data_IF_617457807851
#
_entry.id   IF_617457807851
#
_cell.length_a   1.000
_cell.length_b   1.000
_cell.length_c   1.000
_cell.angle_alpha   90.00
_cell.angle_beta   90.00
_cell.angle_gamma   90.00
#
_symmetry.space_group_name_H-M   'P 1'
#
loop_
_entity.id
_entity.type
_entity.pdbx_description
1 polymer ?
#
# COMPACT_ATOMS: atom_id res chain seq x y z
N UNK A 1 4.96 -26.84 1.41
CA UNK A 1 4.00 -26.19 1.69
C UNK A 1 4.25 -25.70 3.18
N UNK A 2 4.61 -24.38 3.21
CA UNK A 2 5.23 -23.93 4.76
C UNK A 2 3.79 -23.50 4.80
N UNK A 3 3.32 -23.78 5.95
CA UNK A 3 1.88 -24.02 7.04
C UNK A 3 1.97 -22.65 7.11
N UNK A 4 0.61 -21.77 6.49
CA UNK A 4 0.39 -20.33 6.37
C UNK A 4 -0.05 -20.03 7.60
N UNK A 5 0.71 -19.08 8.66
CA UNK A 5 0.69 -18.76 10.16
C UNK A 5 -0.86 -18.13 10.21
N UNK A 6 -0.90 -17.13 8.94
CA UNK A 6 -1.87 -16.24 9.08
C UNK A 6 -3.00 -16.04 7.71
N UNK A 7 -4.41 -16.15 7.84
CA UNK A 7 -5.08 -16.38 7.17
C UNK A 7 -6.54 -15.24 7.32
N UNK A 8 -7.51 -15.54 6.15
CA UNK A 8 -8.92 -14.28 6.48
C UNK A 8 -9.34 -14.39 7.64
N UNK A 9 -9.68 -13.15 8.31
CA UNK A 9 -10.26 -12.69 9.44
C UNK A 9 -11.60 -13.69 9.57
N UNK A 10 -10.94 -14.39 11.18
CA UNK A 10 -11.83 -14.96 12.06
C UNK A 10 -12.63 -14.58 13.24
N UNK A 11 -13.53 -14.68 13.24
CA UNK A 11 -13.63 -13.81 14.92
C UNK A 11 -13.43 -15.34 15.90
N UNK A 12 -13.31 -14.33 17.02
CA UNK A 12 -12.83 -14.76 18.50
C UNK A 12 -13.42 -14.61 19.38
N UNK A 13 -13.92 -15.00 20.44
CA UNK A 13 -14.64 -15.04 21.50
C UNK A 13 -13.69 -14.75 22.76
N UNK A 14 -12.91 -13.73 23.00
CA UNK A 14 -12.46 -13.33 24.21
C UNK A 14 -13.27 -13.26 25.11
N UNK A 15 -12.53 -13.95 26.47
CA UNK A 15 -13.17 -13.96 27.95
C UNK A 15 -11.99 -12.63 28.45
N UNK A 16 -13.26 -12.12 29.32
CA UNK A 16 -12.24 -11.17 30.28
C UNK A 16 -11.10 -11.21 30.97
N UNK A 17 -10.83 -12.31 32.04
CA UNK A 17 -9.98 -12.81 32.17
C UNK A 17 -8.94 -13.32 31.27
N UNK A 18 -9.09 -13.72 30.17
CA UNK A 18 -8.25 -14.07 29.24
C UNK A 18 -6.84 -13.08 29.23
N UNK A 19 -5.62 -13.03 28.87
CA UNK A 19 -4.13 -12.76 28.94
C UNK A 19 -4.48 -11.38 27.34
N UNK A 20 -4.42 -10.39 27.92
CA UNK A 20 -4.41 -9.78 26.47
C UNK A 20 -3.26 -10.03 25.76
N UNK A 21 -3.98 -10.09 24.60
CA UNK A 21 -2.07 -10.51 23.33
C UNK A 21 -1.92 -9.27 22.99
N UNK A 22 -2.33 -7.84 23.23
CA UNK A 22 -2.01 -6.80 22.98
C UNK A 22 -0.65 -6.70 23.99
N UNK A 23 0.13 -7.61 24.01
CA UNK A 23 1.51 -7.46 24.78
C UNK A 23 2.12 -6.12 25.86
N UNK A 24 0.68 -6.24 26.62
CA UNK A 24 0.95 -5.34 28.16
C UNK A 24 1.30 -5.95 29.30
N UNK A 25 1.02 -8.06 29.11
CA UNK A 25 1.27 -8.39 30.04
C UNK A 25 -0.27 -8.59 31.14
N UNK A 26 -1.27 -7.67 30.71
CA UNK A 26 -2.65 -7.07 31.33
C UNK A 26 -3.35 -8.76 30.80
N UNK A 27 -4.34 -8.99 31.89
CA UNK A 27 -5.86 -9.69 31.51
C UNK A 27 -6.29 -8.38 30.40
N UNK A 28 -7.62 -9.20 29.59
CA UNK A 28 -8.50 -8.24 28.41
C UNK A 28 -9.17 -7.60 29.23
N UNK A 29 -9.75 -7.47 30.69
CA UNK A 29 -10.88 -6.85 31.25
C UNK A 29 -9.63 -5.64 31.98
N UNK A 30 -8.71 -5.56 31.73
CA UNK A 30 -7.48 -4.10 31.92
C UNK A 30 -7.10 -4.09 31.36
N UNK A 31 -7.03 -4.49 30.12
CA UNK A 31 -6.16 -3.99 28.19
C UNK A 31 -6.93 -3.63 27.56
N UNK A 32 -7.52 -4.05 26.99
CA UNK A 32 -8.35 -3.88 25.50
C UNK A 32 -9.93 -4.34 25.46
N UNK A 33 -10.14 -5.12 26.69
CA UNK A 33 -11.74 -5.39 26.56
C UNK A 33 -12.64 -4.46 26.85
N UNK A 34 -13.36 -3.90 25.98
CA UNK A 34 -14.64 -3.09 25.91
C UNK A 34 -15.83 -4.26 25.59
N UNK A 35 -16.50 -4.39 25.99
CA UNK A 35 -18.15 -5.13 25.65
C UNK A 35 -18.84 -4.44 24.79
N UNK A 36 -18.11 -3.63 23.89
CA UNK A 36 -18.62 -2.41 22.97
C UNK A 36 -18.62 -3.03 22.09
N UNK A 37 -17.27 -3.90 21.86
CA UNK A 37 -16.42 -4.10 20.71
C UNK A 37 -16.38 -5.83 20.30
N UNK A 38 -15.95 -6.17 18.93
CA UNK A 38 -16.10 -7.35 18.42
C UNK A 38 -14.39 -7.40 18.10
N UNK A 39 -14.14 -8.37 18.02
CA UNK A 39 -12.63 -8.94 18.02
C UNK A 39 -12.27 -9.65 17.00
N UNK A 40 -11.82 -10.30 16.02
CA UNK A 40 -11.35 -11.10 15.33
C UNK A 40 -9.42 -11.02 15.27
N UNK A 41 -9.48 -12.08 15.04
CA UNK A 41 -7.80 -13.11 14.59
C UNK A 41 -7.64 -13.07 13.12
N UNK A 42 -6.32 -12.77 12.41
CA UNK A 42 -5.43 -12.87 11.46
C UNK A 42 -4.91 -14.28 11.28
N UNK A 43 -5.26 -14.97 12.82
CA UNK A 43 -3.79 -16.15 12.99
C UNK A 43 -2.71 -15.76 13.56
N UNK A 44 -2.01 -16.06 13.74
CA UNK A 44 -0.30 -15.97 14.23
C UNK A 44 0.72 -15.54 13.42
N UNK A 45 1.33 -14.46 13.85
CA UNK A 45 2.51 -14.08 13.77
C UNK A 45 4.29 -14.85 13.78
N UNK A 46 5.22 -14.75 13.05
CA UNK A 46 6.47 -15.23 13.39
C UNK A 46 7.06 -15.13 14.60
N UNK A 47 6.11 -14.78 16.03
CA UNK A 47 6.82 -15.51 17.12
C UNK A 47 5.33 -15.97 17.52
N UNK A 48 4.51 -16.64 16.78
CA UNK A 48 3.25 -17.51 17.44
C UNK A 48 2.54 -16.61 18.13
N UNK A 49 2.45 -15.41 18.34
CA UNK A 49 1.53 -14.47 18.97
C UNK A 49 0.21 -14.12 17.80
N UNK A 50 -1.01 -14.34 18.43
CA UNK A 50 -2.09 -14.09 17.80
C UNK A 50 -2.63 -12.43 17.39
N UNK A 51 -2.30 -12.37 15.87
CA UNK A 51 -2.92 -10.94 15.35
C UNK A 51 -4.26 -10.74 16.06
N UNK A 52 -4.62 -9.95 16.57
CA UNK A 52 -6.04 -9.80 17.18
C UNK A 52 -6.53 -7.80 17.03
N UNK A 53 -7.51 -8.03 16.61
CA UNK A 53 -7.66 -6.42 16.02
C UNK A 53 -8.78 -5.84 16.32
N UNK A 54 -9.35 -4.57 16.42
CA UNK A 54 -10.83 -4.74 16.84
C UNK A 54 -11.55 -4.26 15.78
N UNK A 55 -12.36 -5.41 15.45
CA UNK A 55 -13.30 -5.28 13.89
C UNK A 55 -14.13 -4.26 14.25
N UNK A 56 -14.79 -3.73 15.22
CA UNK A 56 -15.94 -2.85 15.16
C UNK A 56 -15.40 -1.14 14.76
N UNK A 57 -14.15 -1.24 15.36
CA UNK A 57 -13.21 0.26 14.77
C UNK A 57 -12.64 0.35 13.41
N UNK A 58 -12.69 -0.96 12.77
CA UNK A 58 -12.08 -1.02 11.19
C UNK A 58 -13.27 -1.39 10.50
N UNK A 59 -14.71 -1.68 11.31
CA UNK A 59 -15.86 -0.91 10.44
C UNK A 59 -16.42 0.14 9.97
N UNK A 60 -16.02 0.60 11.44
CA UNK A 60 -16.65 2.31 11.65
C UNK A 60 -15.78 3.31 10.32
N UNK A 61 -14.42 2.78 10.88
CA UNK A 61 -13.49 3.64 9.77
C UNK A 61 -13.71 2.84 8.32
N UNK A 62 -14.12 1.64 7.56
CA UNK A 62 -14.43 1.53 6.67
C UNK A 62 -15.79 2.06 6.18
N UNK A 63 -16.94 2.16 6.86
CA UNK A 63 -17.61 3.36 6.81
C UNK A 63 -17.93 4.56 6.59
N UNK A 64 -16.72 5.01 7.24
CA UNK A 64 -16.34 6.36 7.28
C UNK A 64 -15.90 6.49 5.86
N UNK A 65 -14.99 5.74 5.41
CA UNK A 65 -14.22 6.45 4.19
C UNK A 65 -15.14 5.67 3.06
N UNK A 66 -16.11 4.85 3.08
CA UNK A 66 -17.18 4.43 2.38
C UNK A 66 -17.84 6.29 1.91
N UNK A 67 -18.54 6.51 2.84
CA UNK A 67 -19.14 7.68 2.79
C UNK A 67 -18.40 8.78 2.59
N UNK A 68 -17.19 8.62 2.28
CA UNK A 68 -16.14 9.93 2.11
C UNK A 68 -16.25 9.48 0.42
N UNK A 69 -16.17 8.20 0.18
CA UNK A 69 -16.02 7.99 -1.15
C UNK A 69 -17.13 8.26 -1.70
N UNK A 70 -18.47 8.08 -1.42
CA UNK A 70 -19.60 8.14 -2.36
C UNK A 70 -20.14 9.64 -2.28
N UNK A 71 -19.69 10.54 -1.13
CA UNK A 71 -20.37 11.76 -1.09
C UNK A 71 -19.23 12.96 -1.69
N UNK A 72 -17.85 12.93 -1.34
CA UNK A 72 -16.73 13.83 -1.94
C UNK A 72 -16.34 13.23 -2.98
N UNK A 73 -15.84 11.39 -3.65
CA UNK A 73 -15.01 11.33 -4.45
C UNK A 73 -15.71 10.95 -6.00
N UNK A 74 -17.15 9.91 -5.70
CA UNK A 74 -17.66 10.02 -6.96
C UNK A 74 -18.38 11.03 -7.56
N UNK A 75 -18.53 11.04 -8.96
CA UNK A 75 -19.31 11.60 -9.78
C UNK A 75 -18.36 13.21 -9.51
N UNK A 76 -18.03 13.49 -8.88
CA UNK A 76 -17.29 14.72 -8.59
C UNK A 76 -15.62 14.78 -9.62
N UNK A 77 -16.00 16.26 -10.16
CA UNK A 77 -14.51 17.00 -10.66
C UNK A 77 -13.61 17.49 -9.76
N UNK A 78 -12.56 16.85 -9.67
CA UNK A 78 -11.71 17.27 -9.12
C UNK A 78 -10.13 17.74 -9.72
N UNK A 79 -10.09 19.21 -8.85
CA UNK A 79 -8.66 19.64 -9.11
C UNK A 79 -7.50 18.47 -8.43
N UNK A 80 -6.65 18.48 -9.00
CA UNK A 80 -5.18 18.25 -8.82
C UNK A 80 -5.12 18.50 -6.61
N UNK A 81 -4.70 19.83 -6.23
CA UNK A 81 -4.78 20.20 -5.38
C UNK A 81 -5.30 19.35 -4.52
N UNK A 82 -7.14 19.55 -5.01
CA UNK A 82 -7.73 18.58 -3.76
C UNK A 82 -7.70 17.40 -4.07
N UNK A 83 -7.42 16.69 -5.14
CA UNK A 83 -7.18 15.52 -5.01
C UNK A 83 -6.00 14.85 -4.24
N UNK A 84 -5.05 15.41 -4.30
CA UNK A 84 -3.89 15.65 -2.92
C UNK A 84 -4.24 15.51 -1.48
N UNK A 85 -5.18 16.48 -1.58
CA UNK A 85 -6.05 17.03 -0.25
C UNK A 85 -6.82 15.49 0.39
N UNK A 86 -7.48 14.93 -0.81
CA UNK A 86 -8.05 14.01 0.03
C UNK A 86 -7.30 12.43 -0.47
N UNK A 87 -5.87 12.27 -0.92
CA UNK A 87 -5.11 11.71 -0.98
C UNK A 87 -4.60 11.13 0.55
N UNK A 88 -4.65 12.29 0.53
CA UNK A 88 -3.34 12.14 2.30
C UNK A 88 -4.51 12.04 3.26
N UNK A 89 -5.73 12.35 2.93
CA UNK A 89 -7.15 11.98 3.82
C UNK A 89 -7.14 10.33 4.26
N UNK A 90 -7.15 9.91 2.90
CA UNK A 90 -7.34 8.44 2.80
C UNK A 90 -5.75 7.50 3.06
N UNK A 91 -5.02 7.99 2.73
CA UNK A 91 -3.71 7.52 3.75
C UNK A 91 -3.71 7.86 5.07
N UNK A 92 -3.92 8.66 5.61
CA UNK A 92 -4.45 8.80 6.91
C UNK A 92 -5.25 7.49 7.97
N UNK A 93 -6.23 7.37 6.61
CA UNK A 93 -7.37 6.80 7.32
C UNK A 93 -6.45 5.24 6.83
N UNK A 94 -6.11 5.00 5.98
CA UNK A 94 -5.19 3.81 6.35
C UNK A 94 -4.04 3.47 7.41
N UNK A 95 -4.03 4.47 7.38
CA UNK A 95 -2.36 4.36 8.82
C UNK A 95 -2.82 3.73 9.95
N UNK A 96 -4.26 4.80 10.24
CA UNK A 96 -5.14 4.40 11.26
C UNK A 96 -5.54 2.93 11.29
N UNK A 97 -6.05 2.28 10.44
CA UNK A 97 -6.51 0.76 10.31
C UNK A 97 -5.70 -0.02 10.74
N UNK A 98 -4.27 0.33 9.93
CA UNK A 98 -3.43 -0.63 9.68
C UNK A 98 -2.36 -0.47 11.29
N UNK A 99 -2.49 0.59 11.82
CA UNK A 99 -1.97 1.20 13.12
C UNK A 99 -2.42 -0.43 14.46
N UNK A 100 -3.58 -1.20 14.00
CA UNK A 100 -4.08 -2.34 14.81
C UNK A 100 -2.97 -3.35 14.50
N UNK A 101 -2.30 -3.62 13.75
CA UNK A 101 -1.12 -4.70 13.45
C UNK A 101 -0.18 -4.43 13.62
N UNK A 102 0.13 -3.10 14.03
CA UNK A 102 2.31 -2.53 14.08
C UNK A 102 2.77 -3.55 14.72
N UNK A 103 2.42 -4.11 16.13
CA UNK A 103 2.65 -4.58 16.91
C UNK A 103 3.09 -6.34 16.75
N UNK A 104 2.22 -6.47 15.72
CA UNK A 104 2.78 -7.73 14.95
C UNK A 104 3.75 -8.16 14.07
N UNK A 105 4.00 -6.51 13.46
CA UNK A 105 4.83 -6.95 12.45
C UNK A 105 6.15 -7.05 12.57
N UNK A 106 7.64 -7.36 11.48
CA UNK A 106 8.55 -7.67 11.62
C UNK A 106 9.10 -6.23 11.45
N UNK A 107 8.38 -5.44 10.42
CA UNK A 107 8.81 -4.36 9.98
C UNK A 107 9.48 -2.92 10.88
N UNK A 108 10.71 -2.28 10.27
CA UNK A 108 10.96 -1.41 11.25
C UNK A 108 12.14 -0.23 10.41
N UNK A 109 11.98 0.70 10.71
CA UNK A 109 12.85 1.41 9.99
C UNK A 109 14.80 0.86 9.50
N UNK A 110 14.69 1.00 8.06
CA UNK A 110 15.86 0.37 7.97
C UNK A 110 15.25 -1.22 7.21
N UNK A 111 14.23 -1.49 7.53
CA UNK A 111 13.56 -2.81 6.73
C UNK A 111 13.34 -2.96 5.32
N UNK A 112 13.94 -3.16 4.16
CA UNK A 112 13.94 -2.84 2.49
C UNK A 112 13.48 -3.70 1.99
N UNK A 113 13.04 -5.29 2.34
CA UNK A 113 12.13 -6.57 1.43
C UNK A 113 11.64 -5.93 0.98
N UNK A 114 10.19 -5.29 0.89
CA UNK A 114 9.29 -5.02 0.11
C UNK A 114 9.71 -3.68 -1.21
N UNK A 115 11.17 -3.25 -0.99
CA UNK A 115 11.82 -1.88 -1.86
C UNK A 115 12.29 -2.59 -2.60
N UNK A 116 12.45 -3.68 -2.89
CA UNK A 116 12.95 -4.90 -4.07
C UNK A 116 11.80 -5.66 -5.01
N UNK A 117 10.67 -5.26 -4.77
CA UNK A 117 9.60 -6.12 -5.19
C UNK A 117 9.22 -4.98 -6.61
N UNK A 118 8.17 -5.20 -7.34
CA UNK A 118 7.00 -4.60 -8.32
C UNK A 118 6.17 -3.64 -7.62
N UNK A 119 6.27 -2.03 -7.69
CA UNK A 119 5.38 -0.94 -7.30
C UNK A 119 4.77 -0.64 -8.50
N UNK A 120 3.71 -0.23 -8.53
CA UNK A 120 2.97 0.56 -9.47
C UNK A 120 1.72 1.62 -8.35
N UNK A 121 1.60 2.99 -9.18
CA UNK A 121 0.72 3.59 -8.67
C UNK A 121 -0.18 4.27 -9.03
N UNK A 122 -1.18 5.21 -9.04
CA UNK A 122 -1.91 6.58 -9.91
C UNK A 122 -1.60 7.72 -9.88
N UNK A 123 -2.12 7.83 -10.91
CA UNK A 123 -1.66 9.52 -11.67
C UNK A 123 -1.33 10.60 -10.37
N UNK A 124 -2.37 10.24 -9.86
CA UNK A 124 -2.32 11.17 -8.40
C UNK A 124 -1.37 11.16 -7.46
N UNK A 125 -1.13 10.05 -6.66
CA UNK A 125 0.05 9.02 -6.13
C UNK A 125 1.43 9.48 -7.05
N UNK A 126 1.76 9.67 -8.12
CA UNK A 126 2.86 9.69 -8.51
C UNK A 126 3.22 11.09 -9.06
N UNK A 127 1.85 12.06 -8.71
CA UNK A 127 2.01 13.50 -8.51
C UNK A 127 2.42 14.29 -7.05
N UNK A 128 1.80 13.22 -6.01
CA UNK A 128 2.35 13.67 -5.27
C UNK A 128 3.95 13.58 -4.56
N UNK A 129 3.77 12.19 -4.86
CA UNK A 129 5.80 11.97 -5.12
C UNK A 129 6.48 13.28 -5.93
N UNK A 130 6.08 13.75 -6.85
CA UNK A 130 6.77 14.56 -7.79
C UNK A 130 6.79 15.97 -7.04
N UNK A 131 6.02 16.43 -6.50
CA UNK A 131 5.28 17.36 -5.42
C UNK A 131 6.65 17.43 -4.41
N UNK A 132 6.67 16.59 -3.94
CA UNK A 132 7.52 16.00 -2.64
C UNK A 132 9.14 15.87 -3.01
N UNK A 133 9.32 15.93 -4.04
CA UNK A 133 11.10 15.54 -4.31
C UNK A 133 11.46 17.06 -4.74
N UNK A 134 10.61 17.63 -5.62
CA UNK A 134 10.65 18.49 -6.39
C UNK A 134 11.05 20.02 -4.78
N UNK A 135 10.02 20.31 -4.10
CA UNK A 135 10.13 20.34 -2.58
C UNK A 135 11.18 20.03 -1.31
N UNK A 136 12.00 19.30 -1.47
CA UNK A 136 13.07 18.38 -0.35
C UNK A 136 13.90 18.00 -0.83
N UNK A 137 14.20 17.94 -1.86
CA UNK A 137 15.25 17.14 -2.48
C UNK A 137 16.16 18.38 -3.84
N UNK A 138 17.62 18.49 -3.60
CA UNK A 138 18.48 19.46 -4.10
C UNK A 138 18.86 18.60 -5.73
N UNK A 139 19.63 19.48 -6.42
CA UNK A 139 19.34 19.06 -7.91
C UNK A 139 20.26 18.05 -7.92
N UNK A 140 21.00 17.75 -7.36
CA UNK A 140 22.59 16.49 -7.34
C UNK A 140 21.60 15.13 -6.84
N UNK A 141 20.27 15.58 -5.88
CA UNK A 141 19.64 14.16 -5.28
C UNK A 141 18.38 13.91 -6.79
N UNK A 142 18.05 14.62 -6.93
CA UNK A 142 17.31 14.38 -8.68
C UNK A 142 17.88 13.87 -9.72
N UNK A 143 19.43 14.36 -9.60
CA UNK A 143 19.93 13.83 -10.64
C UNK A 143 20.36 12.37 -10.65
N UNK A 144 20.88 12.07 -9.35
CA UNK A 144 20.33 11.08 -9.08
C UNK A 144 19.76 9.91 -9.12
N UNK A 145 18.45 10.25 -8.68
CA UNK A 145 17.40 9.54 -8.90
C UNK A 145 17.27 9.45 -10.65
N UNK A 146 17.30 10.24 -11.62
CA UNK A 146 17.37 10.31 -12.57
C UNK A 146 17.74 9.25 -13.22
N UNK A 147 19.26 9.38 -13.08
CA UNK A 147 20.16 8.43 -13.17
C UNK A 147 19.62 6.94 -12.78
N UNK A 148 19.13 6.59 -11.96
CA UNK A 148 19.13 5.34 -11.25
C UNK A 148 17.59 4.90 -12.60
N UNK A 149 16.72 5.85 -12.73
CA UNK A 149 15.39 5.76 -13.64
C UNK A 149 16.34 4.82 -15.16
N UNK A 150 16.73 6.18 -15.38
CA UNK A 150 17.70 5.50 -16.56
C UNK A 150 18.51 4.14 -16.90
N UNK A 151 19.08 3.82 -15.68
CA UNK A 151 19.60 2.34 -15.83
C UNK A 151 18.93 1.33 -15.42
N UNK A 152 17.47 1.49 -15.00
CA UNK A 152 16.61 -0.04 -14.56
C UNK A 152 15.15 0.34 -15.16
N UNK A 153 14.99 1.19 -16.35
CA UNK A 153 13.94 1.48 -16.88
C UNK A 153 13.62 0.08 -18.04
N UNK A 154 14.54 0.07 -18.23
CA UNK A 154 14.32 -1.41 -19.14
C UNK A 154 13.77 -2.54 -18.79
N UNK A 155 14.17 -2.72 -17.48
CA UNK A 155 14.07 -4.01 -16.68
C UNK A 155 12.67 -4.02 -15.97
N UNK A 156 11.91 -2.69 -15.51
CA UNK A 156 10.82 -2.62 -14.86
C UNK A 156 9.70 -3.02 -16.20
N UNK A 157 8.74 -3.90 -15.95
CA UNK A 157 7.95 -4.39 -17.04
C UNK A 157 6.80 -2.87 -16.91
N UNK A 158 6.33 -2.46 -18.10
CA UNK A 158 5.50 -1.58 -18.73
C UNK A 158 4.09 -2.20 -18.47
N UNK A 159 3.58 -0.80 -17.86
CA UNK A 159 2.18 -1.23 -17.99
C UNK A 159 1.11 -1.97 -18.61
N UNK A 160 1.37 -1.10 -20.33
CA UNK A 160 1.09 -2.39 -21.60
C UNK A 160 1.00 -3.96 -21.37
N UNK A 161 2.66 -4.28 -21.11
CA UNK A 161 3.25 -5.55 -20.86
C UNK A 161 2.64 -6.33 -19.81
N UNK A 162 2.07 -5.73 -19.00
CA UNK A 162 0.86 -6.10 -17.58
C UNK A 162 -0.34 -6.18 -18.01
N UNK A 163 -0.55 -5.21 -18.61
CA UNK A 163 -2.17 -5.41 -19.33
C UNK A 163 -2.43 -6.38 -20.25
N UNK A 164 -1.68 -6.98 -21.19
CA UNK A 164 -1.32 -8.09 -22.46
C UNK A 164 -1.04 -9.34 -21.63
N UNK A 165 -0.39 -8.82 -20.48
CA UNK A 165 0.09 -10.36 -20.09
C UNK A 165 -1.00 -11.26 -19.32
N UNK A 166 -0.96 -12.83 -20.68
CA UNK A 166 -1.93 -13.74 -19.85
C UNK A 166 -1.54 -14.20 -18.19
N UNK A 167 -1.07 -14.21 -17.90
CA UNK A 167 -0.69 -14.21 -16.44
C UNK A 167 -0.07 -13.09 -15.73
N UNK A 168 -0.18 -11.88 -15.09
CA UNK A 168 0.38 -10.75 -15.09
C UNK A 168 1.35 -10.94 -13.08
N UNK A 169 0.87 -12.32 -12.62
CA UNK A 169 2.11 -12.48 -11.59
C UNK A 169 3.56 -12.99 -12.12
N UNK A 170 3.72 -13.90 -12.89
CA UNK A 170 4.74 -14.30 -14.02
C UNK A 170 5.64 -13.05 -14.38
N UNK A 171 4.64 -12.37 -14.82
CA UNK A 171 5.87 -10.86 -15.21
C UNK A 171 6.06 -10.26 -13.78
N UNK A 172 5.38 -9.96 -12.97
CA UNK A 172 6.06 -9.10 -11.49
C UNK A 172 6.77 -10.28 -10.88
N UNK A 173 6.43 -11.69 -10.49
CA UNK A 173 7.11 -12.37 -10.36
C UNK A 173 8.65 -12.76 -10.68
N UNK A 174 8.67 -12.32 -12.28
CA UNK A 174 9.95 -12.10 -12.80
C UNK A 174 10.88 -10.73 -12.58
N UNK A 175 10.12 -9.71 -12.62
CA UNK A 175 10.92 -8.71 -11.64
C UNK A 175 11.04 -8.67 -10.45
N UNK A 176 10.29 -9.17 -9.50
CA UNK A 176 10.86 -9.55 -8.39
C UNK A 176 12.19 -10.41 -7.89
N UNK A 177 12.13 -11.49 -8.66
CA UNK A 177 13.64 -11.80 -8.50
C UNK A 177 14.49 -11.54 -9.14
N UNK A 178 14.86 -10.25 -10.03
CA UNK A 178 16.07 -9.18 -9.93
C UNK A 178 16.60 -8.81 -8.99
N UNK A 179 15.50 -8.40 -8.14
CA UNK A 179 15.99 -7.52 -6.37
C UNK A 179 16.38 -6.43 -6.61
N UNK A 180 16.26 -6.01 -8.14
CA UNK A 180 15.85 -4.65 -8.02
C UNK A 180 16.01 -3.43 -7.39
N UNK A 181 16.79 -2.71 -6.32
CA UNK A 181 16.21 -1.80 -5.78
C UNK A 181 15.35 -0.43 -6.10
N UNK A 182 14.28 -0.34 -5.39
CA UNK A 182 13.84 1.05 -5.91
C UNK A 182 14.24 2.11 -5.67
N UNK A 183 14.16 3.06 -6.71
CA UNK A 183 14.89 4.08 -6.95
C UNK A 183 15.08 5.49 -6.06
N UNK A 184 14.59 5.17 -5.07
CA UNK A 184 14.08 5.66 -3.48
C UNK A 184 14.53 5.08 -2.27
N UNK A 185 15.19 4.07 -2.54
CA UNK A 185 15.80 3.22 -1.43
C UNK A 185 17.26 4.13 -1.72
N UNK A 186 17.60 4.68 -0.17
CA UNK A 186 19.05 4.96 -0.02
C UNK A 186 19.95 3.96 0.71
N UNK A 187 20.92 4.35 1.09
CA UNK A 187 22.54 3.33 1.35
C UNK A 187 22.19 2.79 2.63
N UNK A 188 21.24 3.26 3.69
CA UNK A 188 21.13 2.90 5.19
C UNK A 188 19.70 2.11 5.03
N UNK A 189 19.12 1.94 3.97
CA UNK A 189 18.09 0.86 3.65
C UNK A 189 16.52 1.53 3.52
N UNK A 190 16.58 3.09 4.21
CA UNK A 190 15.50 3.56 4.52
C UNK A 190 14.79 4.38 3.05
N UNK A 191 13.63 4.72 3.37
CA UNK A 191 12.43 5.11 2.02
C UNK A 191 12.97 6.57 1.67
N UNK A 192 13.36 7.22 1.08
CA UNK A 192 13.45 9.03 0.65
C UNK A 192 11.98 9.67 0.59
N UNK A 193 10.97 8.60 0.31
CA UNK A 193 9.58 9.16 0.03
C UNK A 193 8.86 8.66 0.71
N UNK A 194 9.39 8.02 2.32
CA UNK A 194 8.54 7.23 3.45
C UNK A 194 7.18 7.79 3.42
N UNK A 195 7.09 9.50 3.45
CA UNK A 195 6.13 9.90 3.98
C UNK A 195 4.70 10.37 3.02
N UNK A 196 5.08 10.32 1.41
CA UNK A 196 4.22 10.30 0.24
C UNK A 196 4.34 8.48 -0.32
N UNK A 197 4.69 8.10 0.32
CA UNK A 197 5.01 6.38 -0.51
C UNK A 197 3.77 5.69 -0.79
N UNK A 198 3.27 5.56 -2.02
CA UNK A 198 2.34 4.82 -3.05
C UNK A 198 1.50 4.27 -1.73
N UNK A 199 0.22 3.70 -1.86
CA UNK A 199 -0.76 2.84 -1.09
C UNK A 199 -0.26 1.58 -1.30
N UNK A 200 -0.03 1.22 -2.42
CA UNK A 200 0.99 -0.42 -2.97
C UNK A 200 1.83 -0.24 -1.87
N UNK A 201 2.91 0.38 -1.68
CA UNK A 201 4.03 0.90 -0.65
C UNK A 201 3.15 0.80 0.83
N UNK A 202 2.15 1.23 1.18
CA UNK A 202 1.78 1.31 2.58
C UNK A 202 0.67 0.08 3.00
N UNK A 203 0.38 -0.35 2.43
CA UNK A 203 -0.58 -1.12 2.87
C UNK A 203 -0.38 -2.46 2.51
N UNK A 204 1.38 -2.82 2.60
CA UNK A 204 2.39 -3.89 2.43
C UNK A 204 3.05 -4.08 4.02
N UNK A 205 2.41 -5.53 4.82
CA UNK A 205 2.36 -5.88 6.03
C UNK A 205 2.81 -7.40 5.60
N UNK A 206 4.18 -7.77 6.74
CA UNK A 206 4.56 -9.07 6.89
C UNK A 206 4.65 -9.27 8.52
N UNK A 207 3.93 -10.37 8.40
CA UNK A 207 3.68 -11.03 9.83
C UNK A 207 4.67 -12.33 9.69
N UNK A 208 5.81 -12.59 8.99
CA UNK A 208 6.50 -13.26 9.07
C UNK A 208 7.84 -12.64 9.51
N UNK A 209 9.20 -13.74 9.72
CA UNK A 209 10.51 -12.93 9.93
C UNK A 209 10.52 -12.57 8.90
N UNK A 210 11.57 -11.31 9.40
CA UNK A 210 12.27 -10.49 8.06
C UNK A 210 13.45 -11.32 6.98
N UNK A 211 13.75 -12.45 7.66
CA UNK A 211 14.40 -13.34 6.06
C UNK A 211 13.54 -14.20 5.40
N UNK A 212 12.33 -14.19 5.82
CA UNK A 212 11.46 -15.02 5.17
C UNK A 212 10.88 -13.55 4.01
N UNK A 213 10.61 -12.31 4.09
CA UNK A 213 10.52 -11.47 3.24
C UNK A 213 11.68 -11.02 2.19
N UNK A 214 12.65 -11.22 2.43
CA UNK A 214 13.98 -10.91 1.48
C UNK A 214 13.96 -12.41 0.79
N UNK A 215 13.91 -13.55 1.10
CA UNK A 215 13.92 -14.88 0.47
C UNK A 215 13.29 -15.31 -0.01
N UNK A 216 11.41 -14.77 0.31
CA UNK A 216 10.39 -15.60 -0.35
C UNK A 216 9.83 -14.98 -1.56
N UNK A 217 9.29 -15.96 -2.67
CA UNK A 217 9.05 -15.73 -3.78
C UNK A 217 7.53 -14.85 -3.53
N UNK A 218 7.01 -14.87 -2.04
CA UNK A 218 5.43 -14.71 -1.89
C UNK A 218 5.19 -14.21 -0.66
N UNK A 219 5.07 -12.22 -0.69
CA UNK A 219 5.02 -11.98 0.81
C UNK A 219 3.08 -11.97 0.67
N UNK A 220 2.99 -12.91 1.81
CA UNK A 220 1.82 -13.19 2.26
C UNK A 220 1.05 -11.90 2.79
N UNK A 221 0.17 -10.98 1.56
CA UNK A 221 -0.49 -9.96 2.23
C UNK A 221 -1.80 -10.39 3.14
N UNK A 222 -1.87 -9.77 4.16
CA UNK A 222 -3.31 -10.19 4.61
C UNK A 222 -4.30 -9.12 3.49
N UNK A 223 -5.69 -9.81 3.88
CA UNK A 223 -6.34 -9.01 2.77
C UNK A 223 -7.57 -8.58 4.09
N UNK A 224 -7.10 -7.11 4.28
CA UNK A 224 -8.02 -6.56 5.51
C UNK A 224 -8.87 -5.62 4.17
N UNK A 225 -10.04 -5.49 5.05
CA UNK A 225 -11.39 -4.91 4.74
C UNK A 225 -11.08 -3.23 4.36
N UNK A 226 -10.10 -2.66 5.22
CA UNK A 226 -9.42 -0.95 5.24
C UNK A 226 -8.87 -1.02 4.11
N UNK A 227 -7.94 -1.86 3.49
CA UNK A 227 -7.00 -1.82 2.56
C UNK A 227 -7.67 -1.62 1.17
N UNK A 228 -8.96 -2.41 1.06
CA UNK A 228 -9.79 -2.61 -0.13
C UNK A 228 -10.31 -1.41 -0.16
N UNK A 229 -11.46 -0.83 0.65
CA UNK A 229 -11.68 0.42 0.49
C UNK A 229 -11.13 1.45 0.32
N UNK A 230 -10.08 1.71 0.91
CA UNK A 230 -8.94 2.56 0.18
C UNK A 230 -8.46 2.28 -1.03
N UNK A 231 -7.60 1.26 -1.68
CA UNK A 231 -7.87 1.08 -2.92
C UNK A 231 -8.78 1.19 -3.63
N UNK A 232 -10.18 1.20 -4.05
CA UNK A 232 -11.45 1.52 -4.50
C UNK A 232 -11.46 2.58 -4.42
N UNK A 233 -11.13 3.82 -3.54
CA UNK A 233 -10.99 5.45 -3.23
C UNK A 233 -10.44 5.78 -4.02
N UNK A 234 -9.49 5.48 -4.20
CA UNK A 234 -7.65 6.10 -4.60
C UNK A 234 -8.12 5.51 -6.05
N UNK A 235 -8.01 4.06 -6.67
CA UNK A 235 -8.90 4.39 -7.75
C UNK A 235 -9.54 5.47 -8.66
N UNK A 236 -11.28 5.57 -7.48
CA UNK A 236 -11.99 6.45 -8.13
C UNK A 236 -11.97 8.03 -8.07
N UNK A 237 -10.59 8.37 -7.13
CA UNK A 237 -10.11 9.63 -6.93
C UNK A 237 -9.19 10.17 -8.03
N UNK A 238 -8.03 9.33 -8.41
CA UNK A 238 -7.28 9.30 -9.65
C UNK A 238 -8.04 9.80 -10.73
N UNK A 239 -9.65 8.95 -10.99
CA UNK A 239 -10.39 9.16 -12.45
C UNK A 239 -11.03 10.16 -12.36
N UNK A 240 -11.29 10.92 -11.46
CA UNK A 240 -12.44 12.19 -10.97
C UNK A 240 -11.30 13.40 -10.91
N UNK A 241 -10.01 13.33 -10.91
CA UNK A 241 -9.19 14.28 -11.01
C UNK A 241 -8.82 14.77 -12.60
N UNK A 242 -9.92 15.86 -13.07
CA UNK A 242 -9.81 16.63 -14.19
C UNK A 242 -9.04 16.17 -15.46
N UNK A 243 -7.54 16.56 -14.66
CA UNK A 243 -6.43 16.39 -15.24
C UNK A 243 -5.94 14.92 -15.61
N UNK A 244 -6.20 14.32 -14.80
CA UNK A 244 -5.95 12.71 -14.83
C UNK A 244 -7.26 11.50 -15.46
N UNK A 245 -8.40 11.98 -15.96
CA UNK A 245 -9.60 11.49 -16.16
C UNK A 245 -9.50 10.55 -17.24
N UNK A 246 -8.44 10.73 -18.35
CA UNK A 246 -8.36 10.20 -19.66
C UNK A 246 -7.54 8.95 -19.65
N UNK A 247 -6.99 9.01 -18.03
CA UNK A 247 -5.50 7.87 -17.51
C UNK A 247 -6.50 6.70 -17.29
N UNK A 248 -7.27 5.84 -17.75
CA UNK A 248 -8.31 5.01 -17.29
C UNK A 248 -8.25 4.12 -18.32
N UNK A 249 -8.59 2.56 -17.94
CA UNK A 249 -8.33 1.40 -18.66
C UNK A 249 -10.02 1.12 -18.66
N UNK A 250 -10.24 -0.28 -19.45
CA UNK A 250 -11.59 -0.76 -19.42
C UNK A 250 -11.00 -1.81 -18.24
N UNK A 251 -11.92 -2.44 -17.86
CA UNK A 251 -12.12 -3.85 -16.63
C UNK A 251 -11.69 -4.64 -17.45
N UNK A 252 -11.10 -6.14 -17.40
CA UNK A 252 -11.04 -7.50 -18.26
C UNK A 252 -12.64 -7.82 -18.75
N UNK A 253 -13.29 -8.10 -17.46
CA UNK A 253 -15.47 -8.15 -17.91
C UNK A 253 -15.50 -6.86 -18.12
N UNK A 254 -15.39 -5.62 -18.62
CA UNK A 254 -15.89 -4.95 -19.34
C UNK A 254 -17.14 -4.08 -18.44
N UNK A 255 -16.94 -4.02 -16.85
CA UNK A 255 -17.98 -3.73 -16.08
C UNK A 255 -17.60 -2.64 -15.45
N UNK A 256 -16.65 -1.95 -15.38
CA UNK A 256 -15.84 -0.84 -14.99
C UNK A 256 -15.03 -0.25 -15.44
N UNK A 257 -14.53 1.45 -15.64
CA UNK A 257 -13.30 1.92 -15.80
C UNK A 257 -12.02 1.43 -14.44
N UNK A 258 -11.12 1.50 -14.63
CA UNK A 258 -9.86 1.71 -13.67
C UNK A 258 -9.06 2.58 -13.71
N UNK A 259 -8.69 3.74 -12.98
CA UNK A 259 -7.39 4.31 -13.42
C UNK A 259 -6.06 3.46 -13.50
N UNK A 260 -5.17 3.77 -14.16
CA UNK A 260 -4.18 3.39 -14.89
C UNK A 260 -3.12 3.27 -13.53
N UNK A 261 -2.82 1.64 -13.54
CA UNK A 261 -1.37 1.90 -12.32
C UNK A 261 -0.24 1.26 -13.13
N UNK A 262 0.84 2.48 -13.12
CA UNK A 262 1.79 2.78 -13.94
C UNK A 262 2.83 2.26 -12.71
N UNK A 263 3.67 1.68 -12.79
CA UNK A 263 5.07 1.26 -12.44
C UNK A 263 5.80 2.78 -11.73
N UNK A 264 6.32 3.12 -10.69
CA UNK A 264 6.88 4.24 -10.37
C UNK A 264 7.51 4.87 -11.03
N UNK A 265 8.59 4.08 -11.16
CA UNK A 265 9.53 4.35 -12.54
C UNK A 265 9.41 4.79 -13.99
N UNK A 266 8.47 4.26 -14.38
CA UNK A 266 7.32 4.70 -15.45
C UNK A 266 6.99 6.18 -15.53
N UNK A 267 6.65 6.20 -14.24
CA UNK A 267 5.72 7.67 -14.46
C UNK A 267 7.15 8.74 -14.47
N UNK A 268 8.33 8.77 -14.15
CA UNK A 268 8.90 9.62 -13.94
C UNK A 268 10.17 9.36 -14.75
N UNK A 269 9.92 8.45 -16.36
CA UNK A 269 10.82 8.14 -17.25
C UNK A 269 11.55 9.15 -17.91
N UNK A 270 10.83 10.37 -18.39
CA UNK A 270 11.46 11.59 -18.57
C UNK A 270 11.80 13.05 -17.67
N UNK A 271 11.75 12.11 -15.95
CA UNK A 271 12.20 12.99 -15.01
C UNK A 271 10.81 13.44 -14.39
N UNK A 272 11.63 14.65 -13.28
CA UNK A 272 10.17 15.08 -12.22
C UNK A 272 9.66 16.34 -12.67
N UNK A 273 9.62 16.90 -13.63
CA UNK A 273 9.01 18.05 -14.27
C UNK A 273 7.49 18.01 -13.88
N UNK A 274 7.65 17.00 -14.98
CA UNK A 274 5.96 16.30 -14.77
C UNK A 274 6.11 14.70 -14.74
N UNK A 275 4.72 14.63 -14.47
CA UNK A 275 4.57 12.87 -14.69
C UNK A 275 4.56 12.47 -15.77
N UNK A 276 4.78 11.59 -16.32
CA UNK A 276 4.51 10.90 -17.76
C UNK A 276 3.34 9.93 -18.26
N UNK A 277 2.59 10.62 -18.70
CA UNK A 277 0.88 10.64 -19.03
C UNK A 277 1.08 9.85 -19.62
N UNK A 278 1.97 9.23 -20.94
CA UNK A 278 1.69 8.16 -21.81
C UNK A 278 1.35 7.06 -21.27
N UNK A 279 0.37 6.42 -22.42
CA UNK A 279 0.00 5.22 -22.14
C UNK A 279 0.45 3.87 -22.48
#
# INVERSE_FOLDING_TARGET
MKEKLYSIEKKIKIQPNDQCICGSGLKYKECCLDKKFDYKTLGRNYEGRDIVFNSTEINKLYEYISNFLLKDILDKELSVSKGKEYLKHLYKNAQNGTSHFAKYVTCKKGCSGCCHIYMDCTAIEAELIREYILENFNEKQIMCLNSKIKETIDQVPEHEDILKASNKNDLINKYGAKHLPCIFLSEDNSCLIYEVRPFNCRKLISFSKNTDCMESESIVRPNISINNIVAYSINHLSMNITRYRKLKIYSKDESEYKSIYKSIQHWFSNGFSEINRTL
#
